data_IF_088114778767
#
_entry.id   IF_088114778767
#
_cell.length_a   1.000
_cell.length_b   1.000
_cell.length_c   1.000
_cell.angle_alpha   90.00
_cell.angle_beta   90.00
_cell.angle_gamma   90.00
#
_symmetry.space_group_name_H-M   'P 1'
#
loop_
_entity.id
_entity.type
_entity.pdbx_description
1 polymer ?
#
# COMPACT_ATOMS: atom_id res chain seq x y z
N UNK A 1 -37.76 32.53 -44.59
CA UNK A 1 -38.01 30.88 -45.05
C UNK A 1 -36.91 30.18 -44.80
N UNK A 2 -37.43 29.73 -43.50
CA UNK A 2 -36.73 27.72 -42.77
C UNK A 2 -35.21 28.11 -42.84
N UNK A 3 -34.69 28.36 -41.72
CA UNK A 3 -34.09 27.65 -40.70
C UNK A 3 -33.49 26.75 -41.64
N UNK A 4 -31.81 26.83 -41.45
CA UNK A 4 -31.25 25.29 -42.31
C UNK A 4 -29.92 24.96 -41.39
N UNK A 5 -29.96 24.22 -40.20
CA UNK A 5 -29.12 23.21 -40.15
C UNK A 5 -28.09 23.75 -39.08
N UNK A 6 -28.08 24.16 -37.78
CA UNK A 6 -27.33 24.17 -36.91
C UNK A 6 -27.04 22.08 -36.46
N UNK A 7 -25.65 22.54 -37.57
CA UNK A 7 -25.19 21.21 -37.14
C UNK A 7 -24.32 20.95 -35.98
N UNK A 8 -24.75 20.93 -34.87
CA UNK A 8 -24.42 20.92 -33.35
C UNK A 8 -23.93 19.32 -33.54
N UNK A 9 -22.31 19.34 -33.48
CA UNK A 9 -21.47 18.22 -33.17
C UNK A 9 -21.35 17.30 -32.34
N UNK A 10 -23.26 16.97 -31.60
CA UNK A 10 -22.93 16.16 -30.29
C UNK A 10 -21.81 15.29 -30.27
N UNK A 11 -20.20 15.35 -29.77
CA UNK A 11 -19.39 14.88 -29.27
C UNK A 11 -20.24 14.23 -27.81
N UNK A 12 -20.25 12.97 -28.00
CA UNK A 12 -21.20 11.76 -27.76
C UNK A 12 -19.76 11.76 -26.71
N UNK A 13 -19.55 12.36 -25.38
CA UNK A 13 -18.62 12.08 -24.37
C UNK A 13 -19.12 10.37 -23.76
N UNK A 14 -18.80 9.57 -24.17
CA UNK A 14 -18.78 8.65 -23.60
C UNK A 14 -18.33 8.35 -22.21
N UNK A 15 -18.63 8.51 -21.10
CA UNK A 15 -17.98 8.64 -19.51
C UNK A 15 -17.91 7.03 -19.33
N UNK A 16 -16.40 6.90 -20.04
CA UNK A 16 -15.78 5.90 -19.69
C UNK A 16 -15.48 5.68 -18.23
N UNK A 17 -16.35 5.47 -17.33
CA UNK A 17 -15.87 4.95 -16.26
C UNK A 17 -14.95 4.12 -15.56
N UNK A 18 -13.80 4.20 -16.18
CA UNK A 18 -12.59 3.56 -15.19
C UNK A 18 -12.90 3.66 -13.83
N UNK A 19 -13.20 2.51 -13.37
CA UNK A 19 -13.09 2.02 -11.82
C UNK A 19 -11.93 1.61 -11.33
N UNK A 20 -11.33 2.01 -10.21
CA UNK A 20 -10.15 2.08 -9.44
C UNK A 20 -9.77 0.54 -8.94
N UNK A 21 -9.04 0.25 -8.81
CA UNK A 21 -8.35 -1.10 -8.16
C UNK A 21 -7.45 -0.48 -7.14
N UNK A 22 -7.89 -1.20 -5.51
CA UNK A 22 -7.14 -1.63 -5.16
C UNK A 22 -7.25 -2.94 -3.98
N UNK A 23 -6.46 -2.95 -3.39
CA UNK A 23 -5.29 -4.47 -2.73
C UNK A 23 -4.56 -4.35 -1.76
N UNK A 24 -4.71 -5.16 -0.57
CA UNK A 24 -4.23 -5.17 0.42
C UNK A 24 -3.92 -6.33 0.99
N UNK A 25 -3.15 -7.07 1.65
CA UNK A 25 -2.78 -8.24 2.33
C UNK A 25 -1.88 -7.97 3.57
N UNK A 26 -1.86 -9.19 4.52
CA UNK A 26 -1.19 -9.03 5.73
C UNK A 26 -0.94 -11.02 5.89
N UNK A 27 0.38 -11.26 5.86
CA UNK A 27 0.80 -12.84 6.18
C UNK A 27 1.82 -12.30 7.20
N UNK A 28 1.07 -13.09 8.55
CA UNK A 28 1.54 -13.34 9.76
C UNK A 28 2.07 -14.42 9.88
N UNK A 29 3.61 -14.45 10.32
CA UNK A 29 4.54 -16.13 10.39
C UNK A 29 4.56 -15.76 11.71
N UNK A 30 4.01 -15.21 13.10
CA UNK A 30 4.48 -15.53 14.45
C UNK A 30 4.06 -16.72 15.13
N UNK A 31 4.89 -17.21 15.23
CA UNK A 31 5.02 -18.90 16.01
C UNK A 31 4.42 -18.92 17.51
N UNK A 32 4.81 -20.05 17.97
CA UNK A 32 4.00 -20.24 18.98
C UNK A 32 4.91 -19.38 20.14
N UNK A 33 4.06 -19.16 21.34
CA UNK A 33 4.92 -18.73 22.45
C UNK A 33 5.59 -19.49 23.30
N UNK A 34 6.74 -19.01 23.26
CA UNK A 34 7.83 -19.87 24.07
C UNK A 34 7.58 -18.94 25.90
N UNK A 35 7.61 -20.02 26.79
CA UNK A 35 7.58 -19.63 28.13
C UNK A 35 9.02 -19.16 28.30
N UNK A 36 9.58 -17.65 28.60
CA UNK A 36 10.33 -17.41 29.29
C UNK A 36 10.72 -17.32 30.61
N UNK A 37 11.27 -17.90 31.20
CA UNK A 37 11.18 -18.13 32.56
C UNK A 37 12.26 -16.79 33.58
N UNK A 38 11.74 -15.15 33.62
CA UNK A 38 12.12 -14.52 34.53
C UNK A 38 12.48 -15.31 35.95
N UNK A 39 13.61 -14.85 36.71
CA UNK A 39 13.71 -15.14 38.19
C UNK A 39 12.79 -14.76 39.43
N UNK A 40 11.88 -14.05 39.02
CA UNK A 40 10.73 -13.45 39.99
C UNK A 40 9.48 -13.78 39.23
N UNK A 41 8.46 -14.77 39.26
CA UNK A 41 7.08 -14.99 39.10
C UNK A 41 6.41 -14.44 38.14
N UNK A 42 7.10 -13.68 37.19
CA UNK A 42 6.63 -13.03 36.44
C UNK A 42 6.72 -14.43 34.85
N UNK A 43 5.35 -14.85 34.67
CA UNK A 43 5.54 -15.70 33.06
C UNK A 43 5.19 -14.81 31.83
N UNK A 44 6.45 -14.09 31.12
CA UNK A 44 6.43 -13.09 30.33
C UNK A 44 6.36 -14.24 28.58
N UNK A 45 5.23 -13.96 27.75
CA UNK A 45 5.40 -14.32 27.02
C UNK A 45 6.21 -13.76 26.00
N UNK A 46 6.82 -14.49 25.27
CA UNK A 46 7.68 -13.66 23.98
C UNK A 46 7.56 -15.18 22.77
N UNK A 47 6.98 -14.05 21.86
CA UNK A 47 6.77 -14.26 20.45
C UNK A 47 7.59 -13.71 19.39
N UNK A 48 8.49 -14.22 18.64
CA UNK A 48 9.02 -13.45 17.38
C UNK A 48 7.89 -12.82 16.52
N UNK A 49 8.57 -11.77 16.17
CA UNK A 49 7.27 -10.83 15.35
C UNK A 49 7.60 -10.81 14.05
N UNK A 50 7.15 -11.63 13.35
CA UNK A 50 7.48 -11.77 11.85
C UNK A 50 6.56 -11.59 10.74
N UNK A 51 6.15 -10.65 9.92
CA UNK A 51 4.90 -10.34 8.83
C UNK A 51 5.69 -10.08 7.70
N UNK A 52 4.89 -10.05 6.62
CA UNK A 52 4.42 -9.26 4.85
C UNK A 52 2.87 -8.59 4.92
N UNK A 53 3.57 -7.71 4.86
CA UNK A 53 2.42 -6.36 4.67
C UNK A 53 2.68 -5.82 2.99
N UNK A 54 1.28 -5.54 2.78
CA UNK A 54 1.51 -4.78 0.89
C UNK A 54 -0.14 -4.37 0.79
N UNK A 55 0.44 -3.21 0.13
CA UNK A 55 -1.20 -2.33 -0.26
C UNK A 55 -0.69 -1.85 -1.47
N UNK A 56 -1.75 -1.82 -2.25
CA UNK A 56 -1.47 -1.11 -3.79
C UNK A 56 -3.11 -0.13 -4.18
N UNK A 57 -3.05 1.04 -4.86
CA UNK A 57 -4.15 1.40 -5.47
C UNK A 57 -3.51 1.48 -6.41
N UNK A 58 -4.57 1.47 -7.84
CA UNK A 58 -4.26 1.70 -9.40
C UNK A 58 -6.07 2.14 -9.73
N UNK A 59 -5.82 3.60 -9.88
CA UNK A 59 -6.76 3.98 -10.41
C UNK A 59 -6.71 5.06 -11.51
N UNK A 60 -6.94 4.96 -12.22
CA UNK A 60 -6.86 5.56 -13.74
C UNK A 60 -7.75 6.85 -13.60
N UNK A 61 -8.82 6.92 -13.02
CA UNK A 61 -9.89 7.91 -13.13
C UNK A 61 -9.24 9.16 -11.93
N UNK A 62 -8.57 8.57 -11.22
CA UNK A 62 -8.70 9.73 -10.47
C UNK A 62 -6.77 10.13 -10.22
N UNK A 63 -6.03 8.99 -11.02
CA UNK A 63 -4.56 8.78 -11.21
C UNK A 63 -4.01 8.60 -10.40
N UNK A 64 -4.48 7.99 -9.14
CA UNK A 64 -3.85 7.07 -8.20
C UNK A 64 -3.32 6.19 -8.44
N UNK A 65 -1.99 6.28 -8.46
CA UNK A 65 -1.35 5.05 -8.40
C UNK A 65 -0.14 5.09 -7.69
N UNK A 66 -0.23 4.12 -6.42
CA UNK A 66 0.80 4.12 -5.20
C UNK A 66 0.79 2.07 -4.71
N UNK A 67 1.37 2.08 -4.28
CA UNK A 67 2.07 0.64 -3.66
C UNK A 67 3.12 1.15 -2.58
N UNK A 68 2.69 0.02 -1.45
CA UNK A 68 3.72 0.19 -0.28
C UNK A 68 3.78 -1.59 -0.46
N UNK A 69 4.97 -1.84 0.28
CA UNK A 69 5.60 -3.24 0.66
C UNK A 69 6.03 -3.33 1.73
N UNK A 70 6.11 -4.05 3.28
CA UNK A 70 6.89 -3.86 3.99
C UNK A 70 6.81 -5.30 4.38
N UNK A 71 8.17 -5.74 4.92
CA UNK A 71 8.65 -7.02 5.38
C UNK A 71 9.36 -7.02 7.36
N UNK A 72 8.63 -7.40 8.09
CA UNK A 72 9.20 -6.92 9.34
C UNK A 72 9.78 -9.03 10.04
N UNK A 73 10.98 -8.82 10.48
CA UNK A 73 11.70 -10.11 10.70
C UNK A 73 12.24 -9.83 12.38
N UNK A 74 11.47 -9.71 13.67
CA UNK A 74 12.19 -9.51 14.37
C UNK A 74 11.93 -8.04 15.21
N UNK A 75 13.07 -7.59 15.37
CA UNK A 75 13.57 -6.17 15.44
C UNK A 75 13.83 -5.79 13.67
N UNK A 76 13.86 -6.23 12.77
CA UNK A 76 14.16 -5.52 11.90
C UNK A 76 13.25 -5.88 11.18
N UNK A 77 12.88 -4.38 10.18
CA UNK A 77 11.79 -3.76 9.38
C UNK A 77 12.19 -3.05 7.80
N UNK A 78 11.82 -3.96 7.26
CA UNK A 78 12.16 -3.02 5.74
C UNK A 78 11.54 -3.11 4.34
N UNK A 79 11.05 -2.02 3.97
CA UNK A 79 10.01 -1.74 3.13
C UNK A 79 9.99 -0.92 2.28
N UNK A 80 9.62 -0.87 1.08
CA UNK A 80 9.29 0.58 -0.14
C UNK A 80 7.89 1.11 0.11
N UNK A 81 7.65 2.14 -0.78
CA UNK A 81 6.40 2.23 -0.94
C UNK A 81 6.94 3.36 -2.78
N UNK A 82 5.74 3.05 -3.14
CA UNK A 82 6.28 4.02 -4.67
C UNK A 82 4.68 5.14 -4.42
N UNK A 83 4.96 5.99 -5.18
CA UNK A 83 3.86 6.84 -5.39
C UNK A 83 3.72 7.99 -6.89
N UNK A 84 2.99 7.57 -7.51
CA UNK A 84 2.89 8.90 -8.83
C UNK A 84 2.85 10.11 -8.43
N UNK A 85 3.51 11.20 -8.85
CA UNK A 85 3.03 12.52 -7.92
C UNK A 85 2.41 13.04 -9.51
N UNK A 86 1.75 14.53 -8.73
CA UNK A 86 0.89 15.24 -9.74
C UNK A 86 1.85 15.80 -10.94
N UNK A 87 3.42 16.36 -10.71
CA UNK A 87 4.17 16.47 -11.81
C UNK A 87 4.60 15.36 -12.22
N UNK A 88 3.73 14.18 -12.60
CA UNK A 88 4.28 13.34 -13.26
C UNK A 88 5.62 12.01 -13.04
N UNK A 89 6.67 12.90 -11.81
CA UNK A 89 7.58 12.09 -10.94
C UNK A 89 6.78 10.73 -10.57
N UNK A 90 7.56 9.92 -10.72
CA UNK A 90 7.45 8.65 -9.11
C UNK A 90 8.44 8.56 -8.36
N UNK A 91 7.98 9.23 -7.44
CA UNK A 91 8.85 8.61 -5.71
C UNK A 91 8.68 7.44 -5.34
N UNK A 92 9.95 6.72 -5.25
CA UNK A 92 10.45 5.21 -4.84
C UNK A 92 10.93 5.57 -3.45
N UNK A 93 10.71 4.96 -2.18
CA UNK A 93 11.37 5.22 -1.19
C UNK A 93 11.53 3.75 -0.52
N UNK A 94 13.02 3.40 -0.50
CA UNK A 94 13.38 2.51 0.31
C UNK A 94 13.70 2.81 1.68
N UNK A 95 13.03 1.88 3.10
CA UNK A 95 13.57 2.42 4.34
C UNK A 95 13.48 0.37 4.97
N UNK A 96 14.98 1.36 6.19
CA UNK A 96 14.94 0.11 6.89
C UNK A 96 14.76 0.48 8.31
N UNK A 97 14.72 -0.29 9.20
CA UNK A 97 14.99 -0.50 10.90
C UNK A 97 15.39 -1.31 11.20
N UNK A 98 15.83 -1.02 12.55
CA UNK A 98 16.19 -1.83 13.43
C UNK A 98 16.58 -1.51 14.65
N UNK A 99 17.47 -2.17 16.01
CA UNK A 99 17.17 -2.16 17.20
C UNK A 99 18.51 -1.02 16.97
N UNK A 100 19.04 0.04 16.17
CA UNK A 100 19.84 0.27 16.56
C UNK A 100 20.04 1.58 15.62
N UNK A 101 18.90 1.51 14.05
CA UNK A 101 19.17 2.48 13.27
C UNK A 101 17.79 2.63 12.83
N UNK A 102 17.45 3.77 12.32
CA UNK A 102 15.86 3.86 11.47
C UNK A 102 16.43 5.33 10.40
#
# INVERSE_FOLDING_TARGET
MFFKVLCVLSVGIAVVSAHGHSSQFVHKYDGHHEPVHHGYGHHDYYTHPKFEFGYKVDDDHTGDHKSQHEHRDGDVVKGHYSLHEPDGSVREVHYHGDHHSG
#
